data_IF_893110709718
#
_entry.id   IF_893110709718
#
_cell.length_a   1.000
_cell.length_b   1.000
_cell.length_c   1.000
_cell.angle_alpha   90.00
_cell.angle_beta   90.00
_cell.angle_gamma   90.00
#
_symmetry.space_group_name_H-M   'P 1'
#
loop_
_entity.id
_entity.type
_entity.pdbx_description
1 polymer ?
#
# COMPACT_ATOMS: atom_id res chain seq x y z
N UNK A 1 5.32 -6.82 41.59
CA UNK A 1 4.10 -7.25 40.41
C UNK A 1 5.25 -7.62 39.03
N UNK A 2 5.12 -8.91 39.12
CA UNK A 2 5.53 -10.15 38.13
C UNK A 2 4.86 -9.19 36.27
N UNK A 3 5.41 -9.02 35.39
CA UNK A 3 4.58 -8.80 34.04
C UNK A 3 4.93 -10.39 33.54
N UNK A 4 4.62 -11.21 34.05
CA UNK A 4 4.08 -12.53 33.30
C UNK A 4 2.55 -12.95 33.32
N UNK A 5 2.31 -13.35 31.98
CA UNK A 5 0.82 -13.61 31.98
C UNK A 5 0.42 -12.48 30.77
N UNK A 6 1.00 -12.10 30.08
CA UNK A 6 0.12 -11.24 29.46
C UNK A 6 0.27 -12.33 28.01
N UNK A 7 -0.29 -13.64 27.61
CA UNK A 7 -0.22 -13.82 26.32
C UNK A 7 -0.40 -13.29 25.06
N UNK A 8 0.03 -12.20 24.61
CA UNK A 8 -0.30 -11.30 23.39
C UNK A 8 -0.46 -12.35 22.13
N UNK A 9 -1.69 -13.04 21.93
CA UNK A 9 -1.66 -13.88 20.55
C UNK A 9 -0.78 -12.83 19.42
N UNK A 10 -0.38 -14.14 18.87
CA UNK A 10 0.67 -13.78 17.87
C UNK A 10 0.13 -12.45 16.97
N UNK A 11 0.59 -11.73 16.55
CA UNK A 11 0.22 -10.28 15.80
C UNK A 11 -0.05 -11.04 14.60
N UNK A 12 -1.90 -10.83 14.40
CA UNK A 12 -2.18 -10.79 13.32
C UNK A 12 -1.25 -10.31 12.07
N UNK A 13 -1.01 -11.24 11.00
CA UNK A 13 -0.28 -10.66 9.73
C UNK A 13 -0.07 -8.72 9.57
N UNK A 14 0.64 -7.91 9.97
CA UNK A 14 -0.15 -6.68 10.72
C UNK A 14 0.03 -6.03 9.62
N UNK A 15 -0.64 -4.52 9.76
CA UNK A 15 -0.97 -3.64 9.39
C UNK A 15 0.94 -2.84 9.57
N UNK A 16 1.46 -2.69 8.47
CA UNK A 16 2.80 -1.80 8.45
C UNK A 16 3.02 -0.60 8.10
N UNK A 17 3.53 -0.30 9.05
CA UNK A 17 3.86 1.55 8.38
C UNK A 17 3.40 2.09 6.76
N UNK A 18 3.29 2.89 6.85
CA UNK A 18 2.76 3.27 5.38
C UNK A 18 3.98 3.63 4.62
N UNK A 19 5.48 3.89 4.84
CA UNK A 19 6.58 3.88 4.22
C UNK A 19 7.32 3.19 3.99
N UNK A 20 6.96 1.78 4.40
CA UNK A 20 7.45 0.77 4.15
C UNK A 20 6.94 -0.10 2.76
N UNK A 21 5.78 0.65 2.70
CA UNK A 21 4.48 -0.26 1.66
C UNK A 21 5.24 -0.21 0.15
N UNK A 22 5.43 -1.48 -0.34
CA UNK A 22 5.99 -2.18 -1.68
C UNK A 22 5.80 -1.23 -2.82
N UNK A 23 6.81 -0.76 -2.90
CA UNK A 23 7.45 0.22 -4.40
C UNK A 23 7.69 -0.49 -5.78
N UNK A 24 7.20 -1.92 -5.50
CA UNK A 24 7.75 -3.23 -6.48
C UNK A 24 6.33 -3.24 -7.66
N UNK A 25 4.73 -2.59 -7.56
CA UNK A 25 4.13 -2.90 -8.61
C UNK A 25 2.76 -3.50 -7.43
N UNK A 26 3.29 -3.83 -6.49
CA UNK A 26 2.23 -4.41 -5.63
C UNK A 26 0.80 -3.72 -5.22
N UNK A 27 -0.21 -4.33 -5.38
CA UNK A 27 -1.65 -3.69 -5.20
C UNK A 27 -1.58 -3.28 -3.21
N UNK A 28 -1.94 -2.01 -3.03
CA UNK A 28 -2.04 -1.74 -1.73
C UNK A 28 -3.48 -1.03 -1.76
N UNK A 29 -4.53 -0.10 -0.50
CA UNK A 29 -4.61 0.48 -0.20
C UNK A 29 -4.73 2.32 -0.41
N UNK A 30 -5.20 3.10 -1.39
CA UNK A 30 -4.70 4.03 -1.54
C UNK A 30 -5.93 5.20 -1.51
N UNK A 31 -5.63 6.62 -0.60
CA UNK A 31 -6.74 7.17 -0.54
C UNK A 31 -6.16 8.96 -1.17
N UNK A 32 -7.31 9.77 -1.65
CA UNK A 32 -7.31 10.87 -1.84
C UNK A 32 -7.42 12.14 -0.65
N UNK A 33 -8.45 11.55 0.24
CA UNK A 33 -9.30 12.24 1.21
C UNK A 33 -10.76 12.12 0.77
N UNK A 34 -11.02 11.87 -0.05
CA UNK A 34 -12.14 11.39 -0.47
C UNK A 34 -12.89 10.61 -0.89
N UNK A 35 -11.93 9.77 -1.58
CA UNK A 35 -12.35 8.44 -2.77
C UNK A 35 -10.89 7.15 -1.92
N UNK A 36 -11.45 6.38 -2.23
CA UNK A 36 -10.49 5.28 -1.78
C UNK A 36 -10.45 4.15 -2.76
N UNK A 37 -9.28 3.52 -3.60
CA UNK A 37 -8.71 2.79 -4.22
C UNK A 37 -8.15 1.93 -3.95
N UNK A 38 -7.63 0.33 -4.92
CA UNK A 38 -6.59 -0.70 -4.88
C UNK A 38 -5.72 0.76 -6.08
N UNK A 39 -4.52 0.20 -5.85
CA UNK A 39 -3.59 0.83 -7.00
C UNK A 39 -1.84 0.69 -6.27
N UNK A 40 -0.94 0.83 -6.76
CA UNK A 40 0.74 0.61 -7.01
C UNK A 40 1.19 1.58 -7.48
N UNK A 41 2.88 1.63 -6.94
CA UNK A 41 3.65 2.17 -7.31
C UNK A 41 3.86 2.26 -8.51
N UNK A 42 3.69 2.92 -9.48
CA UNK A 42 4.45 2.86 -10.74
C UNK A 42 6.16 3.66 -10.66
N UNK A 43 6.69 3.26 -11.10
CA UNK A 43 8.01 3.89 -10.87
C UNK A 43 8.77 5.13 -12.01
N UNK A 44 7.68 4.93 -13.25
CA UNK A 44 7.37 6.34 -13.69
C UNK A 44 8.24 5.88 -15.31
N UNK A 45 9.06 4.71 -15.23
CA UNK A 45 9.81 4.72 -16.39
C UNK A 45 9.82 5.03 -18.07
N UNK A 46 8.14 4.82 -17.73
CA UNK A 46 7.49 5.02 -19.41
C UNK A 46 7.32 6.42 -19.11
N UNK A 47 7.74 7.69 -18.15
CA UNK A 47 7.36 8.93 -18.84
C UNK A 47 8.79 9.63 -18.99
N UNK A 48 8.35 11.58 -19.32
CA UNK A 48 9.29 11.70 -19.64
C UNK A 48 10.77 12.24 -18.64
N UNK A 49 9.77 12.19 -17.34
CA UNK A 49 10.66 12.79 -16.20
C UNK A 49 11.06 11.79 -15.02
N UNK A 50 10.66 10.54 -15.38
CA UNK A 50 11.25 9.36 -14.66
C UNK A 50 10.74 9.42 -13.19
N UNK A 51 9.54 10.16 -12.64
CA UNK A 51 9.45 10.13 -11.30
C UNK A 51 8.50 9.03 -11.13
N UNK A 52 8.47 8.12 -9.71
CA UNK A 52 7.87 7.15 -9.61
C UNK A 52 6.59 8.10 -8.37
N UNK A 53 5.47 7.52 -8.19
CA UNK A 53 4.20 7.53 -8.06
C UNK A 53 3.05 6.51 -8.03
N UNK A 54 2.40 6.82 -6.45
CA UNK A 54 1.50 5.58 -6.19
C UNK A 54 0.40 6.23 -7.64
N UNK A 55 -0.61 5.57 -7.78
CA UNK A 55 -1.87 5.35 -8.93
C UNK A 55 -2.71 4.38 -8.94
N UNK A 56 -3.54 4.15 -8.95
CA UNK A 56 -4.53 3.21 -9.70
C UNK A 56 -4.76 3.18 -11.47
N UNK A 57 -5.31 2.08 -11.93
CA UNK A 57 -5.04 1.64 -13.26
C UNK A 57 -5.94 2.74 -14.28
N UNK A 58 -7.17 3.51 -13.99
CA UNK A 58 -7.62 4.50 -14.48
C UNK A 58 -6.80 6.35 -14.23
N UNK A 59 -6.00 5.77 -13.64
CA UNK A 59 -4.69 7.20 -13.73
C UNK A 59 -3.82 7.29 -14.37
N UNK A 60 -3.66 5.63 -14.78
CA UNK A 60 -2.70 5.42 -15.73
C UNK A 60 -2.35 6.50 -17.37
N UNK A 61 -1.34 7.26 -17.00
CA UNK A 61 -1.18 8.71 -18.23
C UNK A 61 -2.36 9.55 -18.17
N UNK A 62 -2.59 10.30 -16.89
CA UNK A 62 -3.08 10.86 -16.42
C UNK A 62 -2.14 11.51 -14.90
N UNK A 63 -1.18 12.87 -15.62
CA UNK A 63 -0.53 13.23 -14.61
C UNK A 63 -1.26 14.21 -13.27
N UNK A 64 -2.57 14.51 -13.80
CA UNK A 64 -2.71 15.72 -12.50
C UNK A 64 -3.60 14.55 -11.64
N UNK A 65 -4.17 13.63 -11.70
CA UNK A 65 -5.40 12.93 -10.83
C UNK A 65 -4.10 12.05 -10.11
N UNK A 66 -3.14 11.17 -10.62
CA UNK A 66 -2.20 10.19 -9.88
C UNK A 66 -1.12 11.23 -9.21
N UNK A 67 -0.98 12.13 -8.70
CA UNK A 67 -0.65 13.45 -7.89
C UNK A 67 -1.70 13.40 -6.11
N UNK A 68 -2.70 13.19 -6.20
CA UNK A 68 -3.87 13.06 -5.14
C UNK A 68 -3.73 11.65 -4.49
N UNK A 69 -3.41 10.95 -4.91
CA UNK A 69 -3.48 9.38 -4.35
C UNK A 69 -2.36 9.40 -3.62
N UNK A 70 -2.16 8.58 -2.21
CA UNK A 70 -1.64 8.39 -1.08
C UNK A 70 -1.53 7.18 -0.09
N UNK A 71 -0.68 6.44 -0.27
CA UNK A 71 -1.23 5.10 0.30
C UNK A 71 -1.56 5.53 1.65
N UNK A 72 -2.47 4.08 2.71
CA UNK A 72 -3.19 4.82 3.48
C UNK A 72 -2.52 3.64 4.99
N UNK A 73 -2.98 2.39 4.32
CA UNK A 73 -2.45 0.98 5.27
C UNK A 73 -2.25 -0.06 4.02
N UNK A 74 -0.83 -0.61 4.43
CA UNK A 74 -0.78 -2.11 4.32
C UNK A 74 -0.20 -2.99 4.54
N UNK A 75 -1.06 -4.04 4.34
CA UNK A 75 -0.09 -5.68 5.36
C UNK A 75 0.16 -6.66 3.78
N UNK A 76 0.94 -7.53 3.89
CA UNK A 76 1.51 -8.38 3.30
C UNK A 76 -0.04 -9.16 3.24
N UNK A 77 -0.04 -9.83 1.45
CA UNK A 77 -0.90 -10.46 1.47
C UNK A 77 -1.07 -12.05 2.75
N UNK A 78 -2.04 -12.63 3.18
CA UNK A 78 -2.53 -13.75 3.93
C UNK A 78 -2.17 -14.39 3.29
N UNK A 79 -1.46 -16.11 3.64
CA UNK A 79 -1.00 -16.79 2.79
C UNK A 79 -2.36 -17.56 2.54
N UNK A 80 -2.33 -18.22 1.36
CA UNK A 80 -3.72 -18.73 0.70
C UNK A 80 -4.35 -19.79 1.30
N UNK A 81 -5.66 -20.08 1.92
CA UNK A 81 -6.18 -20.75 2.18
C UNK A 81 -5.88 -22.05 2.01
N UNK A 82 -5.84 -22.92 3.21
CA UNK A 82 -5.66 -24.67 2.92
C UNK A 82 -6.12 -25.05 1.84
N UNK A 83 -6.05 -26.02 1.45
CA UNK A 83 -6.53 -26.98 0.47
C UNK A 83 -7.76 -27.77 0.95
#
# INVERSE_FOLDING_TARGET
>A
MSYDDIDFPMPAPGWMPVETAPRDGTEIILTDGADVAAGFWDNGDHRPRGEGRWLFECDRGNEQTARRWHPTHWQWLPDPPAP
#
